data_IF_834091184476
#
_entry.id   IF_834091184476
#
_cell.length_a   1.000
_cell.length_b   1.000
_cell.length_c   1.000
_cell.angle_alpha   90.00
_cell.angle_beta   90.00
_cell.angle_gamma   90.00
#
_symmetry.space_group_name_H-M   'P 1'
#
loop_
_entity.id
_entity.type
_entity.pdbx_description
1 polymer ?
#
# COMPACT_ATOMS: atom_id res chain seq x y z
N UNK A 1 -26.70 5.80 -4.29
CA UNK A 1 -24.84 6.09 -4.26
C UNK A 1 -24.08 5.80 -3.40
N UNK A 2 -24.02 5.18 -2.64
CA UNK A 2 -23.21 5.08 -1.29
C UNK A 2 -22.29 4.16 -0.93
N UNK A 3 -21.63 3.49 -2.44
CA UNK A 3 -20.40 2.85 -2.74
C UNK A 3 -19.45 2.72 -3.01
N UNK A 4 -19.00 4.30 -3.73
CA UNK A 4 -18.41 4.77 -4.32
C UNK A 4 -17.28 5.25 -3.17
N UNK A 5 -17.86 5.94 -1.84
CA UNK A 5 -16.72 6.86 -1.22
C UNK A 5 -15.98 5.70 -0.13
N UNK A 6 -16.63 4.98 -0.17
CA UNK A 6 -16.12 3.93 0.95
C UNK A 6 -15.26 2.53 -0.20
N UNK A 7 -15.25 2.90 -1.22
CA UNK A 7 -14.61 1.61 -1.77
C UNK A 7 -13.20 2.29 -2.45
N UNK A 8 -12.05 1.06 -2.14
CA UNK A 8 -10.72 1.65 -2.68
C UNK A 8 -10.38 2.93 -3.36
N UNK A 9 -11.53 3.02 -4.58
CA UNK A 9 -11.28 4.23 -5.41
C UNK A 9 -11.42 5.56 -4.86
N UNK A 10 -12.99 5.73 -4.51
CA UNK A 10 -13.08 6.84 -3.70
C UNK A 10 -12.03 7.08 -2.02
N UNK A 11 -11.87 5.87 -1.33
CA UNK A 11 -10.38 6.18 -0.36
C UNK A 11 -9.60 7.02 -0.71
N UNK A 12 -9.03 6.51 -1.99
CA UNK A 12 -8.10 6.74 -2.75
C UNK A 12 -7.59 8.29 -3.34
N UNK A 13 -9.08 8.59 -3.87
CA UNK A 13 -9.33 10.03 -4.28
C UNK A 13 -8.70 10.92 -3.63
N UNK A 14 -9.37 10.51 -2.18
CA UNK A 14 -9.37 11.27 -0.80
C UNK A 14 -7.73 11.78 -0.11
N UNK A 15 -7.35 10.38 -0.28
CA UNK A 15 -6.09 9.99 0.23
C UNK A 15 -5.00 10.91 -1.05
N UNK A 16 -5.05 10.86 -2.63
CA UNK A 16 -4.44 12.14 -3.21
C UNK A 16 -4.53 12.94 -2.39
N UNK A 17 -5.89 13.88 -2.09
CA UNK A 17 -6.01 15.16 -1.59
C UNK A 17 -5.74 15.30 -0.18
N UNK A 18 -4.73 14.22 0.42
CA UNK A 18 -4.19 14.64 1.25
C UNK A 18 -4.78 13.98 2.71
N UNK A 19 -6.56 13.63 2.30
CA UNK A 19 -6.86 13.02 3.63
C UNK A 19 -6.41 12.05 4.45
N UNK A 20 -5.64 12.26 5.17
CA UNK A 20 -4.67 10.59 5.90
C UNK A 20 -5.67 9.99 6.46
N UNK A 21 -7.07 9.98 7.10
CA UNK A 21 -8.03 9.11 7.31
C UNK A 21 -8.41 8.37 6.51
N UNK A 22 -8.68 8.67 4.86
CA UNK A 22 -8.81 7.63 3.40
C UNK A 22 -7.62 6.71 3.51
N UNK A 23 -6.19 7.19 3.49
CA UNK A 23 -5.25 6.40 3.56
C UNK A 23 -5.36 5.31 4.89
N UNK A 24 -5.66 5.85 5.78
CA UNK A 24 -5.18 4.69 7.31
C UNK A 24 -6.52 3.87 6.94
N UNK A 25 -7.23 4.05 6.19
CA UNK A 25 -8.66 2.93 6.14
C UNK A 25 -7.83 2.34 4.94
N UNK A 26 -7.34 2.51 3.81
CA UNK A 26 -6.50 1.88 2.77
C UNK A 26 -5.89 0.95 3.60
N UNK A 27 -4.75 1.49 4.44
CA UNK A 27 -3.76 0.65 5.08
C UNK A 27 -4.31 -0.58 5.81
N UNK A 28 -5.23 -0.47 6.66
CA UNK A 28 -6.00 -1.14 7.83
C UNK A 28 -6.73 -2.43 6.74
N UNK A 29 -7.03 -2.14 5.67
CA UNK A 29 -7.80 -3.21 4.16
C UNK A 29 -6.57 -4.17 3.93
N UNK A 30 -5.53 -3.52 3.92
CA UNK A 30 -4.25 -4.06 3.03
C UNK A 30 -3.34 -4.37 3.39
N UNK A 31 -2.79 -4.28 4.79
CA UNK A 31 -2.09 -4.85 5.77
C UNK A 31 -1.63 -5.85 6.08
N UNK A 32 -2.48 -6.94 5.99
CA UNK A 32 -2.36 -8.64 6.18
C UNK A 32 -2.22 -8.69 5.01
N UNK A 33 -2.54 -8.79 4.28
CA UNK A 33 -2.94 -9.11 2.45
C UNK A 33 -0.87 -8.98 2.15
N UNK A 34 -0.55 -8.03 2.02
CA UNK A 34 1.09 -7.06 1.93
C UNK A 34 1.68 -7.45 2.98
N UNK A 35 1.51 -8.12 4.29
CA UNK A 35 2.23 -8.53 5.43
C UNK A 35 2.95 -9.53 4.98
N UNK A 36 1.13 -10.58 4.49
CA UNK A 36 1.79 -12.42 4.28
C UNK A 36 2.52 -12.14 3.00
N UNK A 37 2.33 -11.37 1.98
CA UNK A 37 3.09 -11.53 0.93
C UNK A 37 4.83 -11.41 1.24
N UNK A 38 5.18 -10.09 2.22
CA UNK A 38 6.64 -9.78 2.18
C UNK A 38 7.09 -10.93 2.99
N UNK A 39 5.60 -11.40 4.12
CA UNK A 39 6.56 -12.86 4.78
C UNK A 39 7.23 -13.73 4.32
N UNK A 40 6.06 -14.35 3.38
CA UNK A 40 6.54 -15.38 1.91
C UNK A 40 8.12 -15.30 1.34
N UNK A 41 8.33 -13.89 1.44
CA UNK A 41 9.78 -13.61 0.31
C UNK A 41 10.52 -13.51 1.17
N UNK A 42 10.38 -12.68 2.70
CA UNK A 42 11.49 -12.52 3.54
C UNK A 42 11.83 -13.52 4.32
N UNK A 43 10.96 -14.57 4.74
CA UNK A 43 10.78 -15.64 5.47
C UNK A 43 11.03 -15.23 7.30
N UNK A 44 11.40 -13.66 7.26
CA UNK A 44 11.37 -12.91 8.69
C UNK A 44 10.30 -11.92 8.91
N UNK A 45 10.02 -11.99 10.60
CA UNK A 45 8.92 -11.21 10.29
C UNK A 45 9.25 -9.85 10.47
N UNK A 46 10.02 -9.30 11.41
CA UNK A 46 10.80 -8.13 11.48
C UNK A 46 10.89 -7.46 9.74
N UNK A 47 11.36 -8.20 9.31
CA UNK A 47 11.82 -7.78 7.35
C UNK A 47 10.21 -7.66 6.64
N UNK A 48 9.46 -8.40 6.80
CA UNK A 48 8.35 -8.32 6.54
C UNK A 48 7.32 -6.86 7.12
N UNK A 49 7.39 -6.63 8.32
CA UNK A 49 7.02 -5.89 8.92
C UNK A 49 7.54 -4.10 8.09
N UNK A 50 9.02 -4.35 8.23
CA UNK A 50 9.81 -3.21 7.37
C UNK A 50 9.51 -3.44 6.02
N UNK A 51 9.39 -3.65 5.24
CA UNK A 51 8.85 -4.18 3.28
C UNK A 51 7.55 -3.41 3.51
N UNK A 52 6.74 -4.14 4.50
CA UNK A 52 5.29 -3.20 4.27
C UNK A 52 5.29 -1.94 5.16
N UNK A 53 5.80 -1.56 5.95
CA UNK A 53 5.76 -0.04 5.81
C UNK A 53 6.31 0.85 5.19
N UNK A 54 7.59 0.42 4.50
CA UNK A 54 8.15 0.96 3.59
C UNK A 54 6.95 1.31 2.31
N UNK A 55 6.70 -0.24 1.72
CA UNK A 55 5.79 -0.13 0.65
C UNK A 55 4.55 0.66 0.77
N UNK A 56 3.90 1.15 2.15
CA UNK A 56 3.01 2.22 2.15
C UNK A 56 3.51 3.37 2.13
N UNK A 57 4.66 3.75 3.17
CA UNK A 57 5.00 5.37 3.08
C UNK A 57 5.22 5.21 2.12
N UNK A 58 5.75 4.84 1.30
CA UNK A 58 6.06 5.10 -0.55
C UNK A 58 5.02 4.82 -1.47
N UNK A 59 4.02 4.33 -1.03
CA UNK A 59 2.72 5.12 -1.57
C UNK A 59 2.42 6.52 -1.22
N UNK A 60 2.15 6.27 -0.06
CA UNK A 60 1.61 7.82 0.82
C UNK A 60 2.47 8.80 0.04
N UNK A 61 4.31 9.03 -0.25
CA UNK A 61 4.81 9.73 -0.60
C UNK A 61 4.77 10.11 -2.39
N UNK A 62 4.17 9.17 -3.08
CA UNK A 62 4.13 8.97 -4.63
C UNK A 62 2.87 9.02 -4.86
N UNK A 63 1.84 9.24 -4.26
CA UNK A 63 0.55 9.08 -3.67
C UNK A 63 -0.16 10.36 -5.32
N UNK A 64 0.35 11.31 -5.56
CA UNK A 64 -0.16 12.18 -6.49
C UNK A 64 0.28 12.26 -8.15
N UNK A 65 1.08 11.01 -7.79
CA UNK A 65 2.06 10.20 -9.19
C UNK A 65 1.20 9.02 -9.52
N UNK A 66 1.52 8.06 -8.28
CA UNK A 66 0.75 6.51 -8.91
C UNK A 66 -0.37 6.35 -8.98
N UNK A 67 -0.94 6.07 -10.55
CA UNK A 67 -2.22 5.64 -10.55
C UNK A 67 -2.72 4.75 -11.05
N UNK A 68 -3.91 4.44 -10.30
CA UNK A 68 -4.52 3.07 -10.03
C UNK A 68 -4.93 2.43 -11.44
N UNK A 69 -4.06 1.24 -11.28
CA UNK A 69 -4.57 0.34 -12.42
C UNK A 69 -5.68 -0.52 -12.45
N UNK A 70 -6.59 -0.50 -12.58
CA UNK A 70 -7.45 -1.64 -12.15
C UNK A 70 -8.40 -1.76 -10.89
N UNK A 71 -8.20 -0.29 -10.56
CA UNK A 71 -8.55 -0.21 -9.31
C UNK A 71 -7.80 -0.57 -7.74
N UNK A 72 -7.08 -0.80 -8.43
CA UNK A 72 -5.63 -1.41 -7.33
C UNK A 72 -4.78 -1.00 -7.56
N UNK A 73 -4.41 -0.59 -6.07
CA UNK A 73 -2.80 -0.39 -5.47
C UNK A 73 -1.68 -1.15 -5.48
N UNK A 74 -2.64 -2.73 -5.60
CA UNK A 74 -1.42 -3.96 -5.15
C UNK A 74 -0.56 -3.75 -6.03
N UNK A 75 -0.60 -3.41 -7.84
CA UNK A 75 0.63 -4.00 -8.11
C UNK A 75 2.03 -3.09 -8.17
N UNK A 76 1.67 -1.42 -7.48
CA UNK A 76 2.99 -1.19 -7.19
C UNK A 76 3.34 -1.79 -5.81
N UNK A 77 2.90 -1.84 -4.96
CA UNK A 77 3.35 -2.52 -3.79
C UNK A 77 3.82 -3.94 -3.88
N UNK A 78 3.85 -4.80 -4.89
CA UNK A 78 4.61 -5.81 -5.26
C UNK A 78 5.85 -6.13 -5.87
N UNK A 79 6.20 -4.79 -6.26
CA UNK A 79 7.02 -4.23 -7.39
C UNK A 79 8.30 -3.89 -6.53
N UNK A 80 7.76 -3.49 -5.38
CA UNK A 80 9.39 -2.84 -4.46
C UNK A 80 9.98 -4.51 -3.92
N UNK A 81 10.50 -4.93 -4.07
CA UNK A 81 11.84 -5.45 -4.32
C UNK A 81 13.12 -5.86 -5.34
N UNK A 82 13.88 -5.22 -5.14
CA UNK A 82 15.24 -5.65 -5.34
C UNK A 82 16.34 -4.96 -4.11
N UNK A 83 16.15 -3.55 -3.89
CA UNK A 83 17.09 -2.86 -3.32
C UNK A 83 17.29 -2.53 -1.95
N UNK A 84 16.86 -3.40 -1.16
CA UNK A 84 17.15 -3.68 0.52
C UNK A 84 17.85 -4.69 0.72
N UNK A 85 19.07 -5.95 -0.43
CA UNK A 85 19.63 -6.85 -0.48
C UNK A 85 20.78 -6.46 -0.47
N UNK A 86 21.45 -5.13 -0.30
CA UNK A 86 22.77 -4.88 -0.61
C UNK A 86 23.32 -5.34 0.63
N UNK A 87 24.30 -5.88 0.75
CA UNK A 87 25.16 -6.26 2.16
C UNK A 87 26.18 -5.20 2.51
#
# INVERSE_FOLDING_TARGET
MGNIESGDEGLWSRSIKGEGEAFRVLYARHRNRIFRHAYRLSGDRHDAEDIMATAFLELWRSRAKVRIVEGSVLPWLLVIWPWLLEP
#
